data_IF_608577263231
#
_entry.id   IF_608577263231
#
_cell.length_a   1.000
_cell.length_b   1.000
_cell.length_c   1.000
_cell.angle_alpha   90.00
_cell.angle_beta   90.00
_cell.angle_gamma   90.00
#
_symmetry.space_group_name_H-M   'P 1'
#
loop_
_entity.id
_entity.type
_entity.pdbx_description
1 polymer ?
#
# COMPACT_ATOMS: atom_id res chain seq x y z
N UNK A 1 57.91 -16.43 44.42
CA UNK A 1 56.62 -16.98 44.39
C UNK A 1 55.82 -16.20 44.32
N UNK A 2 55.62 -14.62 44.75
CA UNK A 2 54.36 -13.85 44.90
C UNK A 2 53.46 -13.15 43.96
N UNK A 3 54.89 -13.07 42.46
CA UNK A 3 54.22 -12.52 41.14
C UNK A 3 53.13 -13.52 40.90
N UNK A 4 53.56 -14.92 40.76
CA UNK A 4 52.76 -15.72 40.06
C UNK A 4 51.34 -15.98 40.73
N UNK A 5 51.11 -15.16 41.77
CA UNK A 5 49.58 -15.78 42.76
C UNK A 5 48.85 -14.33 42.39
N UNK A 6 49.41 -13.67 42.09
CA UNK A 6 48.72 -12.51 41.67
C UNK A 6 47.91 -11.87 40.42
N UNK A 7 49.41 -12.70 39.77
CA UNK A 7 48.33 -12.90 38.05
C UNK A 7 48.01 -13.98 37.89
N UNK A 8 47.70 -14.82 38.34
CA UNK A 8 46.30 -16.00 38.89
C UNK A 8 45.00 -14.95 39.01
N UNK A 9 45.35 -14.74 39.77
CA UNK A 9 44.50 -13.87 40.89
C UNK A 9 44.18 -13.04 39.62
N UNK A 10 44.31 -12.13 39.46
CA UNK A 10 44.10 -11.17 38.36
C UNK A 10 43.11 -11.43 36.98
N UNK A 11 43.68 -12.83 37.04
CA UNK A 11 43.12 -13.54 35.33
C UNK A 11 41.85 -14.30 36.04
N UNK A 12 42.11 -14.35 37.13
CA UNK A 12 40.70 -14.80 37.26
C UNK A 12 39.43 -13.88 37.41
N UNK A 13 39.85 -12.81 37.97
CA UNK A 13 38.93 -11.48 38.33
C UNK A 13 38.49 -11.41 36.78
N UNK A 14 39.41 -11.49 35.74
CA UNK A 14 38.87 -11.11 34.91
C UNK A 14 37.88 -11.92 34.07
N UNK A 15 38.36 -13.35 34.32
CA UNK A 15 37.40 -14.35 33.73
C UNK A 15 35.90 -14.14 34.22
N UNK A 16 36.08 -14.11 35.48
CA UNK A 16 34.62 -13.60 35.61
C UNK A 16 33.95 -12.71 35.84
N UNK A 17 34.63 -11.44 35.02
CA UNK A 17 34.09 -10.37 34.72
C UNK A 17 33.67 -10.08 33.33
N UNK A 18 34.57 -10.92 32.18
CA UNK A 18 34.12 -11.39 31.21
C UNK A 18 32.97 -12.62 31.27
N UNK A 19 32.81 -13.07 31.82
CA UNK A 19 31.79 -14.20 32.18
C UNK A 19 30.09 -13.41 32.48
N UNK A 20 30.10 -12.90 33.48
CA UNK A 20 29.63 -11.74 34.08
C UNK A 20 28.56 -11.01 32.72
N UNK A 21 29.40 -10.23 32.16
CA UNK A 21 29.21 -9.58 30.85
C UNK A 21 28.23 -10.75 29.72
N UNK A 22 28.61 -11.75 29.83
CA UNK A 22 28.48 -12.59 29.12
C UNK A 22 26.76 -13.03 29.16
N UNK A 23 26.84 -13.22 30.29
CA UNK A 23 25.41 -13.68 31.04
C UNK A 23 24.57 -12.22 30.31
N UNK A 24 25.06 -11.21 31.11
CA UNK A 24 24.19 -10.25 31.11
C UNK A 24 23.70 -9.53 29.72
N UNK A 25 25.01 -10.16 28.86
CA UNK A 25 24.11 -9.78 27.30
C UNK A 25 23.41 -10.99 26.57
N UNK A 26 23.17 -12.18 27.01
CA UNK A 26 22.39 -13.53 26.95
C UNK A 26 21.17 -13.07 27.53
N UNK A 27 20.76 -12.70 28.73
CA UNK A 27 19.95 -12.18 29.47
C UNK A 27 18.86 -10.76 28.95
N UNK A 28 19.80 -10.09 27.83
CA UNK A 28 18.97 -8.90 27.47
C UNK A 28 18.91 -9.31 25.97
N UNK A 29 19.41 -10.41 25.42
CA UNK A 29 19.03 -10.85 24.40
C UNK A 29 17.80 -11.94 24.15
N UNK A 30 17.40 -12.56 25.33
CA UNK A 30 16.49 -13.23 26.05
C UNK A 30 15.23 -12.15 25.81
N UNK A 31 15.53 -11.37 26.90
CA UNK A 31 14.31 -10.49 27.21
C UNK A 31 13.85 -9.75 25.84
N UNK A 32 14.77 -9.36 25.18
CA UNK A 32 14.29 -8.44 23.79
C UNK A 32 13.53 -9.42 22.81
N UNK A 33 13.88 -10.89 22.71
CA UNK A 33 13.71 -11.76 21.66
C UNK A 33 14.41 -11.35 20.33
N UNK A 34 15.28 -10.50 20.68
CA UNK A 34 16.57 -9.97 19.57
C UNK A 34 17.84 -10.65 19.65
N UNK A 35 18.33 -10.91 18.50
CA UNK A 35 19.61 -11.55 18.15
C UNK A 35 20.77 -10.97 17.97
N UNK A 36 20.29 -9.76 17.66
CA UNK A 36 21.36 -8.43 17.60
C UNK A 36 20.46 -7.43 18.46
N UNK A 37 20.91 -6.80 19.63
CA UNK A 37 20.76 -5.77 20.24
C UNK A 37 21.11 -4.38 20.33
N UNK A 38 22.70 -4.17 20.11
CA UNK A 38 23.03 -3.76 19.45
C UNK A 38 23.99 -3.27 18.65
N UNK A 39 24.17 -2.00 18.08
CA UNK A 39 24.38 -2.46 16.44
C UNK A 39 26.08 -2.43 16.16
N UNK A 40 26.79 -2.56 17.16
CA UNK A 40 28.12 -3.15 17.78
C UNK A 40 28.60 -4.97 17.51
N UNK A 41 27.19 -5.18 17.78
CA UNK A 41 27.28 -6.66 18.27
C UNK A 41 27.70 -7.72 16.49
N UNK A 42 27.31 -6.93 16.12
CA UNK A 42 28.00 -7.71 14.15
C UNK A 42 27.09 -6.77 12.91
N UNK A 43 28.31 -6.13 12.88
CA UNK A 43 28.27 -4.73 11.87
C UNK A 43 27.93 -5.75 10.27
N UNK A 44 28.03 -7.07 10.34
CA UNK A 44 27.56 -7.40 8.47
C UNK A 44 25.98 -7.64 8.60
N UNK A 45 25.76 -8.41 9.68
CA UNK A 45 24.36 -8.15 10.11
C UNK A 45 23.52 -6.95 9.77
N UNK A 46 23.68 -6.03 10.66
CA UNK A 46 23.13 -4.77 10.70
C UNK A 46 23.08 -4.36 9.58
N UNK A 47 24.22 -4.32 8.62
CA UNK A 47 23.82 -3.82 6.93
C UNK A 47 22.99 -4.83 6.25
N UNK A 48 22.59 -5.72 6.21
CA UNK A 48 22.17 -6.72 5.46
C UNK A 48 20.40 -6.11 6.44
N UNK A 49 20.33 -6.41 7.79
CA UNK A 49 19.40 -6.03 8.30
C UNK A 49 18.69 -4.21 7.59
N UNK A 50 19.81 -3.42 7.09
CA UNK A 50 19.66 -2.25 6.92
C UNK A 50 19.02 -2.35 4.92
N UNK A 51 19.26 -3.11 4.84
CA UNK A 51 19.15 -3.11 3.04
C UNK A 51 17.80 -3.83 3.04
N UNK A 52 16.99 -4.92 3.70
CA UNK A 52 16.04 -5.31 3.93
C UNK A 52 15.27 -4.45 4.28
N UNK A 53 14.94 -4.08 5.52
CA UNK A 53 14.11 -2.39 5.80
C UNK A 53 13.97 -1.44 4.35
N UNK A 54 15.02 -1.68 3.81
CA UNK A 54 14.92 -0.30 2.21
C UNK A 54 13.91 -1.11 1.31
N UNK A 55 14.75 -2.18 1.18
CA UNK A 55 13.51 -3.04 0.40
C UNK A 55 12.21 -2.92 0.79
N UNK A 56 11.78 -3.27 1.90
CA UNK A 56 10.28 -3.31 2.96
C UNK A 56 10.00 -1.93 2.46
N UNK A 57 10.97 -0.73 2.95
CA UNK A 57 10.24 -0.09 2.88
C UNK A 57 9.43 0.28 0.96
N UNK A 58 10.13 -0.09 0.32
CA UNK A 58 10.13 0.12 -1.35
C UNK A 58 8.61 -0.76 -1.59
N UNK A 59 8.77 -1.74 -0.83
CA UNK A 59 7.39 -2.47 -1.33
C UNK A 59 5.95 -2.10 -1.27
N UNK A 60 6.27 -1.28 0.42
CA UNK A 60 4.99 -0.44 0.83
C UNK A 60 4.52 0.48 0.52
N UNK A 61 5.95 0.75 -0.56
CA UNK A 61 5.49 2.59 -1.38
C UNK A 61 4.57 1.76 -2.56
N UNK A 62 5.43 0.52 -3.00
CA UNK A 62 4.59 0.07 -4.45
C UNK A 62 3.48 -0.32 -3.77
N UNK A 63 2.51 -1.11 -2.88
CA UNK A 63 1.78 -1.53 -1.99
C UNK A 63 0.04 -0.03 -2.45
N UNK A 64 0.97 0.55 -1.58
CA UNK A 64 0.15 2.37 -2.04
C UNK A 64 -0.06 2.76 -3.10
N UNK A 65 1.30 2.76 -3.92
CA UNK A 65 0.49 2.52 -5.53
C UNK A 65 -0.35 2.14 -6.23
N UNK A 66 -0.34 0.89 -5.71
CA UNK A 66 -0.91 -0.47 -6.31
C UNK A 66 -2.27 -0.28 -5.79
N UNK A 67 -2.77 0.60 -4.73
CA UNK A 67 -3.90 0.60 -3.85
C UNK A 67 -4.10 2.06 -4.65
N UNK A 68 -3.84 3.01 -5.04
CA UNK A 68 -3.92 4.07 -5.10
C UNK A 68 -4.57 3.85 -6.48
N UNK A 69 -4.02 3.82 -7.62
CA UNK A 69 -4.51 2.92 -8.93
C UNK A 69 -5.15 2.01 -8.98
N UNK A 70 -5.60 1.04 -8.70
CA UNK A 70 -6.67 0.52 -8.30
C UNK A 70 -7.98 1.11 -7.79
N UNK A 71 -8.18 2.18 -6.81
CA UNK A 71 -9.21 2.68 -6.59
C UNK A 71 -9.69 3.78 -8.08
N UNK A 72 -8.34 4.59 -8.08
CA UNK A 72 -8.62 5.25 -9.46
C UNK A 72 -9.23 4.56 -10.73
N UNK A 73 -8.88 3.15 -10.83
CA UNK A 73 -9.19 2.37 -11.96
C UNK A 73 -10.49 1.87 -11.77
N UNK A 74 -11.34 2.12 -10.21
CA UNK A 74 -12.96 1.19 -10.13
C UNK A 74 -13.55 2.51 -10.31
N UNK A 75 -12.93 3.71 -10.14
CA UNK A 75 -14.28 4.86 -10.10
C UNK A 75 -14.16 4.87 -11.61
N UNK A 76 -12.76 4.70 -12.84
CA UNK A 76 -12.99 5.06 -14.23
C UNK A 76 -13.86 4.04 -14.96
N UNK A 77 -13.74 2.95 -14.18
CA UNK A 77 -14.23 1.95 -14.58
C UNK A 77 -16.09 1.83 -14.01
N UNK A 78 -16.54 2.71 -13.31
CA UNK A 78 -17.86 2.97 -12.77
C UNK A 78 -18.50 4.26 -13.71
N UNK A 79 -17.57 5.14 -14.13
CA UNK A 79 -17.50 6.12 -14.85
C UNK A 79 -18.59 5.89 -16.29
N UNK A 80 -17.19 4.63 -16.83
CA UNK A 80 -17.47 4.16 -18.10
C UNK A 80 -18.62 2.79 -18.05
N UNK A 81 -18.80 2.80 -16.95
CA UNK A 81 -20.09 1.80 -16.47
C UNK A 81 -21.26 2.54 -17.08
N UNK A 82 -21.46 4.09 -16.39
CA UNK A 82 -22.65 4.75 -16.80
C UNK A 82 -22.91 5.19 -17.57
N UNK A 83 -21.77 5.26 -18.26
CA UNK A 83 -21.63 6.30 -19.83
C UNK A 83 -22.03 4.93 -20.86
N UNK A 84 -22.10 3.94 -20.23
CA UNK A 84 -22.49 2.53 -21.67
C UNK A 84 -24.54 2.59 -21.01
N UNK A 85 -24.48 2.74 -19.77
CA UNK A 85 -25.95 2.64 -19.66
C UNK A 85 -27.22 3.88 -20.39
N UNK A 86 -26.29 5.08 -20.43
CA UNK A 86 -26.38 6.23 -20.48
C UNK A 86 -26.77 6.61 -22.27
N UNK A 87 -25.67 5.72 -22.98
CA UNK A 87 -25.65 5.39 -24.58
C UNK A 87 -26.48 4.34 -25.23
N UNK A 88 -26.63 3.11 -24.14
CA UNK A 88 -27.94 2.27 -24.45
C UNK A 88 -29.66 2.74 -24.57
N UNK A 89 -29.51 3.46 -23.49
CA UNK A 89 -30.81 4.67 -23.10
C UNK A 89 -30.94 5.57 -24.22
N UNK A 90 -29.97 6.12 -24.52
CA UNK A 90 -30.02 6.87 -25.73
C UNK A 90 -30.43 6.29 -27.24
N UNK A 91 -29.76 5.19 -27.40
CA UNK A 91 -30.16 3.94 -28.63
C UNK A 91 -32.19 4.02 -28.45
N UNK A 92 -32.38 3.51 -27.20
CA UNK A 92 -33.64 2.97 -26.86
C UNK A 92 -34.27 3.84 -26.98
N UNK A 93 -34.28 5.23 -26.87
CA UNK A 93 -34.96 6.55 -27.32
C UNK A 93 -34.94 6.77 -28.51
N UNK A 94 -33.89 6.71 -29.35
CA UNK A 94 -33.67 6.94 -31.23
C UNK A 94 -34.62 5.89 -31.47
N UNK A 95 -34.37 4.60 -31.02
CA UNK A 95 -35.65 3.98 -31.66
C UNK A 95 -37.15 4.16 -31.48
N UNK A 96 -37.30 4.50 -30.28
CA UNK A 96 -38.73 4.91 -29.95
C UNK A 96 -38.81 6.25 -30.90
N UNK A 97 -38.40 6.81 -30.75
CA UNK A 97 -38.39 8.36 -31.53
C UNK A 97 -38.88 8.14 -33.09
N UNK A 98 -38.00 7.07 -33.99
CA UNK A 98 -37.92 6.85 -35.15
C UNK A 98 -39.24 6.11 -35.69
N UNK A 99 -40.35 5.65 -34.52
CA UNK A 99 -41.54 5.11 -34.93
C UNK A 99 -42.50 6.21 -35.53
N UNK A 100 -42.76 5.87 -36.75
CA UNK A 100 -44.11 6.84 -37.48
C UNK A 100 -45.45 6.90 -36.81
N UNK A 101 -45.71 6.23 -36.06
CA UNK A 101 -46.99 6.04 -35.36
C UNK A 101 -46.96 7.12 -33.91
N UNK A 102 -45.82 7.75 -33.94
CA UNK A 102 -45.47 8.83 -32.29
C UNK A 102 -46.20 10.13 -32.83
N UNK A 103 -47.02 10.77 -31.86
CA UNK A 103 -47.47 12.09 -31.62
C UNK A 103 -46.07 13.15 -31.73
N UNK A 104 -46.21 13.97 -32.36
CA UNK A 104 -44.85 15.30 -32.08
C UNK A 104 -45.00 16.06 -30.89
N UNK A 105 -45.94 15.73 -30.14
CA UNK A 105 -45.90 15.82 -28.41
C UNK A 105 -45.21 14.84 -27.80
N UNK A 106 -45.19 13.97 -27.83
CA UNK A 106 -44.11 12.86 -27.62
C UNK A 106 -42.64 12.39 -28.20
N UNK A 107 -42.67 12.92 -29.29
CA UNK A 107 -41.27 13.55 -29.93
C UNK A 107 -40.43 14.58 -28.84
N UNK A 108 -41.78 15.87 -28.55
CA UNK A 108 -41.18 16.69 -28.00
C UNK A 108 -40.36 16.58 -26.81
N UNK A 109 -40.76 15.34 -26.04
CA UNK A 109 -40.81 14.74 -24.54
C UNK A 109 -39.38 14.03 -24.77
N UNK A 110 -38.99 13.15 -25.24
CA UNK A 110 -37.92 12.18 -25.82
C UNK A 110 -37.08 13.27 -26.50
N UNK A 111 -36.81 14.57 -27.20
CA UNK A 111 -36.08 15.31 -27.10
C UNK A 111 -35.59 15.84 -26.14
N UNK A 112 -36.25 16.46 -25.34
CA UNK A 112 -35.87 16.87 -23.54
C UNK A 112 -34.80 16.05 -22.73
N UNK A 113 -35.64 14.29 -22.50
CA UNK A 113 -35.24 13.72 -22.50
C UNK A 113 -33.56 13.13 -22.79
N UNK A 114 -32.96 12.98 -24.18
CA UNK A 114 -31.89 13.06 -24.80
C UNK A 114 -30.80 14.27 -24.71
N UNK A 115 -31.78 15.62 -24.29
CA UNK A 115 -30.77 16.72 -24.17
C UNK A 115 -30.34 16.23 -22.69
N UNK A 116 -30.81 15.84 -21.76
CA UNK A 116 -30.55 15.80 -20.48
C UNK A 116 -29.60 14.77 -20.56
N UNK A 117 -29.78 13.30 -20.83
CA UNK A 117 -28.50 12.05 -20.92
C UNK A 117 -27.49 12.55 -21.45
N UNK A 118 -27.40 13.67 -22.79
CA UNK A 118 -26.18 14.26 -23.05
C UNK A 118 -25.56 14.93 -22.38
N UNK A 119 -26.19 15.86 -21.87
CA UNK A 119 -25.14 16.88 -20.65
C UNK A 119 -25.33 16.16 -19.27
N UNK A 120 -25.86 14.94 -19.10
CA UNK A 120 -25.24 14.01 -18.15
C UNK A 120 -23.66 13.11 -18.30
N UNK A 121 -23.84 12.62 -19.89
CA UNK A 121 -22.83 11.97 -20.25
C UNK A 121 -21.51 13.19 -20.32
N UNK A 122 -21.48 14.27 -20.94
CA UNK A 122 -20.57 15.45 -20.64
C UNK A 122 -20.36 15.44 -19.44
N UNK A 123 -20.92 15.92 -18.45
CA UNK A 123 -20.74 16.10 -16.94
C UNK A 123 -19.61 14.71 -16.61
N UNK A 124 -19.75 13.56 -16.98
CA UNK A 124 -19.41 12.23 -16.83
C UNK A 124 -18.31 12.64 -17.21
N UNK A 125 -18.06 12.86 -18.89
CA UNK A 125 -16.83 12.52 -19.69
C UNK A 125 -15.71 13.89 -18.61
N UNK A 126 -16.32 15.11 -18.11
CA UNK A 126 -15.46 16.12 -17.28
C UNK A 126 -15.03 15.67 -15.92
N UNK A 127 -15.33 14.26 -15.58
CA UNK A 127 -15.03 13.97 -14.11
C UNK A 127 -14.04 12.64 -14.45
N UNK A 128 -13.66 12.65 -15.42
CA UNK A 128 -12.20 11.46 -15.65
C UNK A 128 -11.13 12.35 -15.36
#
# INVERSE_FOLDING_TARGET
MKISNSFLFDQATKNIQTAQSDVAKSREKIATGKSLVRPSDDTSKLRSIEILKSQQRKIESYDKSINFLTDRYKLEDSILSSASDILIRLKSLAIQAANDTMATADRDIIAVEVKNLRDELVSLGLSL
#
